data_IF_920543313236
#
_entry.id   IF_920543313236
#
_cell.length_a   1.000
_cell.length_b   1.000
_cell.length_c   1.000
_cell.angle_alpha   90.00
_cell.angle_beta   90.00
_cell.angle_gamma   90.00
#
_symmetry.space_group_name_H-M   'P 1'
#
loop_
_entity.id
_entity.type
_entity.pdbx_description
1 polymer ?
#
# COMPACT_ATOMS: atom_id res chain seq x y z
N UNK A 1 5.06 4.81 4.39
CA UNK A 1 3.83 3.54 3.96
C UNK A 1 2.64 3.44 4.79
N UNK A 2 1.27 3.40 4.73
CA UNK A 2 0.58 3.61 5.46
C UNK A 2 -0.29 2.24 5.27
N UNK A 3 -0.67 1.28 6.26
CA UNK A 3 -1.36 -0.02 6.42
C UNK A 3 -0.79 -0.73 5.08
N UNK A 4 0.02 -1.16 5.25
CA UNK A 4 0.86 -1.97 3.96
C UNK A 4 1.47 -2.84 4.89
N UNK A 5 1.70 -4.17 5.20
CA UNK A 5 2.80 -4.97 5.38
C UNK A 5 3.15 -6.05 4.46
N UNK A 6 4.77 -6.20 4.31
CA UNK A 6 5.21 -6.73 2.96
C UNK A 6 5.87 -7.89 3.43
N UNK A 7 5.86 -9.45 3.21
CA UNK A 7 6.89 -10.63 3.48
C UNK A 7 7.09 -11.39 2.19
N UNK A 8 8.39 -11.67 1.74
CA UNK A 8 8.69 -12.52 0.78
C UNK A 8 8.68 -13.69 1.16
N UNK A 9 8.63 -14.97 0.83
CA UNK A 9 8.80 -16.68 0.75
C UNK A 9 8.95 -16.74 -0.35
N UNK A 10 10.68 -16.43 -0.69
CA UNK A 10 11.16 -17.26 -1.63
C UNK A 10 10.82 -15.78 -3.07
N UNK A 11 10.47 -16.87 -4.35
CA UNK A 11 10.00 -15.49 -5.24
C UNK A 11 8.24 -14.87 -5.32
N UNK A 12 8.00 -15.35 -4.00
CA UNK A 12 6.12 -14.76 -3.73
C UNK A 12 6.62 -13.37 -2.69
N UNK A 13 5.66 -12.38 -3.27
CA UNK A 13 5.41 -11.73 -2.70
C UNK A 13 4.24 -11.32 -1.72
N UNK A 14 4.27 -11.34 -0.41
CA UNK A 14 2.68 -10.93 0.09
C UNK A 14 2.76 -9.75 0.45
N UNK A 15 1.27 -9.55 0.21
CA UNK A 15 0.93 -8.04 0.75
C UNK A 15 -0.34 -8.10 1.82
N UNK A 16 -0.37 -7.55 2.66
CA UNK A 16 -1.27 -7.64 3.52
C UNK A 16 -2.19 -6.41 3.70
N UNK A 17 -3.11 -6.07 3.38
CA UNK A 17 -3.87 -4.46 3.95
C UNK A 17 -4.78 -4.93 4.56
N UNK A 18 -5.02 -4.28 5.66
CA UNK A 18 -6.29 -4.10 6.73
C UNK A 18 -7.30 -3.31 6.13
N UNK A 19 -8.41 -3.63 5.30
CA UNK A 19 -9.42 -2.95 4.77
C UNK A 19 -10.22 -2.53 6.02
N UNK A 20 -9.94 -2.35 7.13
CA UNK A 20 -10.96 -1.93 8.07
C UNK A 20 -10.70 -0.41 8.52
N UNK A 21 -9.05 0.17 8.33
CA UNK A 21 -8.88 1.15 8.18
C UNK A 21 -8.59 2.31 7.31
N UNK A 22 -8.68 3.41 7.53
CA UNK A 22 -8.95 4.85 6.52
C UNK A 22 -8.25 5.32 7.29
N UNK A 23 -7.20 6.22 6.29
CA UNK A 23 -6.17 7.60 6.85
C UNK A 23 -6.67 8.47 5.63
N UNK A 24 -8.04 9.27 6.02
CA UNK A 24 -8.92 10.37 5.29
C UNK A 24 -8.44 10.67 3.81
N UNK A 25 -9.37 11.57 3.51
CA UNK A 25 -9.41 11.95 1.99
C UNK A 25 -8.29 12.10 1.57
N UNK A 26 -8.13 11.78 0.55
CA UNK A 26 -6.48 12.00 -0.80
C UNK A 26 -6.48 13.28 -1.31
N UNK A 27 -5.16 13.90 -1.49
CA UNK A 27 -5.57 15.69 -1.72
C UNK A 27 -6.39 16.06 -2.95
N UNK A 28 -6.73 15.18 -3.88
CA UNK A 28 -7.96 15.75 -4.40
C UNK A 28 -9.67 15.82 -4.01
N UNK A 29 -9.70 15.26 -2.83
CA UNK A 29 -11.06 14.87 -1.68
C UNK A 29 -11.70 14.32 -2.22
N UNK A 30 -10.96 13.34 -3.54
CA UNK A 30 -12.48 11.80 -4.30
C UNK A 30 -12.61 11.01 -3.91
N UNK A 31 -11.34 10.57 -2.85
CA UNK A 31 -11.49 9.47 -2.41
C UNK A 31 -10.70 9.24 -0.79
N UNK A 32 -11.02 8.20 -0.40
CA UNK A 32 -10.45 7.94 1.02
C UNK A 32 -9.24 6.89 1.36
N UNK A 33 -8.40 7.24 1.20
CA UNK A 33 -6.96 6.23 1.59
C UNK A 33 -7.05 5.20 2.86
N UNK A 34 -6.97 4.37 1.90
CA UNK A 34 -7.21 2.46 2.83
C UNK A 34 -5.70 2.34 3.15
N UNK A 35 -5.02 2.54 1.73
CA UNK A 35 -3.35 2.11 1.90
C UNK A 35 -2.87 2.70 1.21
N UNK A 36 -0.98 2.81 1.30
CA UNK A 36 -0.62 3.25 0.20
C UNK A 36 0.74 3.41 0.42
N UNK A 37 1.95 2.76 -0.12
CA UNK A 37 3.14 2.85 -0.22
C UNK A 37 3.96 3.92 -0.86
N UNK A 38 3.20 5.47 -0.69
CA UNK A 38 3.82 6.42 -0.43
C UNK A 38 4.65 6.80 -1.51
N UNK A 39 4.61 6.14 -3.11
CA UNK A 39 5.30 5.99 -3.88
C UNK A 39 5.63 4.58 -4.12
N UNK A 40 7.09 5.01 -4.98
CA UNK A 40 7.40 3.07 -5.07
C UNK A 40 9.09 3.00 -4.24
N UNK A 41 8.43 1.98 -3.39
CA UNK A 41 9.53 1.32 -2.51
C UNK A 41 10.17 0.07 -2.66
N UNK A 42 11.47 -0.20 -2.77
CA UNK A 42 11.56 -1.27 -2.13
C UNK A 42 10.78 -2.69 -1.63
N UNK A 43 10.80 -3.83 -2.70
CA UNK A 43 11.04 -4.92 -1.93
C UNK A 43 11.70 -4.97 -0.85
N UNK A 44 10.93 -5.77 0.57
CA UNK A 44 12.39 -6.36 1.31
C UNK A 44 13.25 -7.26 0.97
N UNK A 45 14.69 -7.01 1.11
CA UNK A 45 16.03 -7.47 0.46
C UNK A 45 16.00 -7.79 -1.02
N UNK A 46 15.14 -7.35 -1.84
CA UNK A 46 14.76 -7.31 -3.21
C UNK A 46 15.49 -6.09 -3.88
N UNK A 47 15.60 -6.06 -5.21
CA UNK A 47 15.61 -5.24 -6.44
C UNK A 47 14.57 -4.56 -6.97
N UNK A 48 13.29 -5.36 -6.79
CA UNK A 48 12.26 -5.19 -7.52
C UNK A 48 11.47 -3.81 -6.60
N UNK A 49 11.01 -3.27 -7.40
CA UNK A 49 9.94 -1.58 -6.45
C UNK A 49 8.72 -2.19 -6.86
N UNK A 50 8.06 -1.84 -5.75
CA UNK A 50 6.12 -1.95 -5.46
C UNK A 50 5.79 -0.38 -5.23
N UNK A 51 4.69 -0.09 -5.96
CA UNK A 51 3.60 1.46 -6.05
C UNK A 51 2.71 0.48 -5.50
N UNK A 52 2.01 0.73 -4.27
CA UNK A 52 0.66 -0.09 -4.09
C UNK A 52 -0.36 1.44 -3.80
N UNK A 53 -1.08 1.52 -4.39
CA UNK A 53 -2.88 2.55 -3.72
C UNK A 53 -3.93 1.68 -3.56
N UNK A 54 -4.29 1.96 -2.17
CA UNK A 54 -5.46 1.28 -1.88
C UNK A 54 -6.44 2.05 -1.49
N UNK A 55 -7.59 2.85 -2.42
CA UNK A 55 -8.58 3.67 -1.48
C UNK A 55 -10.17 2.97 -2.56
N UNK A 56 -11.22 3.70 -1.39
CA UNK A 56 -12.29 3.69 -1.92
C UNK A 56 -12.80 4.90 -2.21
N UNK A 57 -13.69 4.97 -3.23
CA UNK A 57 -14.70 6.44 -3.87
C UNK A 57 -15.27 6.89 -2.84
N UNK A 58 -15.24 8.41 -2.24
CA UNK A 58 -15.95 8.41 -1.48
C UNK A 58 -17.37 8.49 -2.39
#
# INVERSE_FOLDING_TARGET
MKNVEMSVDGTVLTIKVDLSKEFGPSSTGKTIIVASTEGNVSIPDRQEKIGLNVYRKK
#
